data_IF_526114620199
#
_entry.id   IF_526114620199
#
_cell.length_a   1.000
_cell.length_b   1.000
_cell.length_c   1.000
_cell.angle_alpha   90.00
_cell.angle_beta   90.00
_cell.angle_gamma   90.00
#
_symmetry.space_group_name_H-M   'P 1'
#
loop_
_entity.id
_entity.type
_entity.pdbx_description
1 polymer ?
#
# COMPACT_ATOMS: atom_id res chain seq x y z
N UNK A 1 -13.05 3.73 -5.06
CA UNK A 1 -11.42 4.08 -3.86
C UNK A 1 -11.34 4.11 -2.82
N UNK A 2 -12.37 5.22 -2.23
CA UNK A 2 -11.76 5.56 -0.43
C UNK A 2 -12.25 4.28 0.04
N UNK A 3 -13.33 3.27 -0.02
CA UNK A 3 -14.04 2.39 1.22
C UNK A 3 -12.68 0.92 0.86
N UNK A 4 -12.72 1.03 -0.69
CA UNK A 4 -11.30 0.05 -0.43
C UNK A 4 -9.77 0.21 0.44
N UNK A 5 -9.38 1.75 -0.24
CA UNK A 5 -8.12 1.75 0.92
C UNK A 5 -8.41 1.98 2.15
N UNK A 6 -9.78 2.18 2.79
CA UNK A 6 -10.08 2.55 3.92
C UNK A 6 -10.13 0.49 4.24
N UNK A 7 -10.65 -0.39 3.83
CA UNK A 7 -10.78 -1.56 4.07
C UNK A 7 -9.22 -2.07 4.02
N UNK A 8 -8.49 -1.83 3.11
CA UNK A 8 -6.81 -2.71 3.47
C UNK A 8 -5.96 -1.91 4.10
N UNK A 9 -6.36 -0.58 4.46
CA UNK A 9 -6.05 0.32 5.63
C UNK A 9 -6.19 -0.10 6.84
N UNK A 10 -7.51 -0.72 6.91
CA UNK A 10 -7.51 -1.04 8.09
C UNK A 10 -6.88 -2.18 8.60
N UNK A 11 -6.01 -3.49 7.91
CA UNK A 11 -5.14 -4.90 7.99
C UNK A 11 -4.49 -4.17 7.88
N UNK A 12 -3.59 -5.03 9.08
CA UNK A 12 -2.49 -5.29 9.64
C UNK A 12 -1.41 -6.44 9.92
N UNK A 13 -0.80 -6.70 9.11
CA UNK A 13 0.28 -7.98 8.90
C UNK A 13 1.52 -8.39 9.78
N UNK A 14 1.62 -8.92 10.48
CA UNK A 14 2.90 -9.19 11.48
C UNK A 14 3.61 -10.33 11.09
N UNK A 15 5.19 -10.77 11.28
CA UNK A 15 5.54 -11.72 11.10
C UNK A 15 4.82 -12.90 12.27
N UNK A 16 4.25 -12.56 13.72
CA UNK A 16 3.20 -13.38 14.28
C UNK A 16 1.93 -13.37 14.04
N UNK A 17 1.39 -13.07 13.50
CA UNK A 17 -0.28 -12.99 12.99
C UNK A 17 -0.86 -14.09 11.60
N UNK A 18 -2.19 -14.44 11.88
CA UNK A 18 -2.48 -14.77 10.96
C UNK A 18 -2.16 -14.40 9.83
N UNK A 19 -2.13 -13.18 9.30
CA UNK A 19 -2.44 -12.53 7.92
C UNK A 19 -1.16 -12.49 7.48
N UNK A 20 0.19 -12.33 8.40
CA UNK A 20 1.48 -12.41 7.92
C UNK A 20 2.23 -13.33 7.43
N UNK A 21 1.06 -14.73 8.08
CA UNK A 21 1.60 -16.18 7.38
C UNK A 21 0.74 -16.01 6.28
N UNK A 22 0.18 -16.13 5.96
CA UNK A 22 -0.93 -15.98 4.99
C UNK A 22 0.00 -15.60 3.56
N UNK A 23 -0.28 -14.40 4.11
CA UNK A 23 0.53 -13.36 2.95
C UNK A 23 2.07 -14.04 2.54
N UNK A 24 2.46 -14.84 3.30
CA UNK A 24 3.81 -15.73 3.32
C UNK A 24 3.76 -16.98 2.37
N UNK A 25 2.98 -17.85 2.54
CA UNK A 25 2.15 -19.16 2.05
C UNK A 25 1.61 -18.89 0.59
N UNK A 26 1.01 -17.83 0.38
CA UNK A 26 0.08 -17.15 -0.54
C UNK A 26 1.08 -16.56 -1.70
N UNK A 27 1.47 -15.65 -0.92
CA UNK A 27 2.78 -15.21 -2.32
C UNK A 27 4.17 -14.87 -2.25
N UNK A 28 4.64 -16.01 -1.29
CA UNK A 28 5.90 -15.61 -0.82
C UNK A 28 6.50 -14.82 -0.36
N UNK A 29 5.43 -13.87 0.21
CA UNK A 29 6.09 -12.50 0.71
C UNK A 29 5.95 -12.39 1.84
N UNK A 30 7.38 -12.91 2.95
CA UNK A 30 7.51 -12.51 4.57
C UNK A 30 7.06 -10.98 4.55
N UNK A 31 6.83 -10.73 5.68
CA UNK A 31 6.58 -9.20 6.86
C UNK A 31 7.38 -9.34 7.68
N UNK A 32 8.49 -8.76 7.66
CA UNK A 32 9.58 -8.88 8.98
C UNK A 32 9.16 -7.69 10.19
N UNK A 33 8.17 -7.06 10.01
CA UNK A 33 7.91 -6.12 11.00
C UNK A 33 6.01 -5.52 10.58
N UNK A 34 5.59 -5.34 11.84
CA UNK A 34 3.94 -4.61 11.16
C UNK A 34 4.61 -3.81 10.21
N UNK A 35 3.29 -4.23 9.49
CA UNK A 35 2.78 -3.24 8.21
C UNK A 35 1.43 -3.14 7.64
N UNK A 36 0.96 -2.16 7.58
CA UNK A 36 -0.39 -1.86 6.49
C UNK A 36 -0.66 -2.96 5.20
N UNK A 37 -1.77 -3.78 4.95
CA UNK A 37 -1.60 -4.03 4.22
C UNK A 37 -1.61 -3.33 2.57
N UNK A 38 -2.21 -2.26 3.22
CA UNK A 38 -1.92 -0.88 1.86
C UNK A 38 -0.71 -0.90 1.45
N UNK A 39 0.48 -0.79 2.48
CA UNK A 39 1.86 -0.52 2.53
C UNK A 39 2.37 -1.72 1.66
N UNK A 40 1.59 -3.16 1.59
CA UNK A 40 2.51 -3.89 0.36
C UNK A 40 2.51 -3.90 -0.85
N UNK A 41 1.11 -3.20 -1.29
CA UNK A 41 1.25 -2.89 -2.62
C UNK A 41 2.26 -1.69 -3.19
N UNK A 42 2.74 -0.84 -2.39
CA UNK A 42 4.06 -0.58 -2.39
C UNK A 42 5.26 -1.57 -3.00
N UNK A 43 5.31 -2.14 -2.81
CA UNK A 43 6.35 -3.38 -3.01
C UNK A 43 6.76 -3.61 -4.16
N UNK A 44 7.69 -3.42 -5.36
CA UNK A 44 8.03 -3.57 -6.94
C UNK A 44 7.29 -4.87 -7.39
N UNK A 45 7.54 -6.37 -6.10
CA UNK A 45 6.76 -7.62 -6.60
C UNK A 45 5.56 -7.70 -6.34
N UNK A 46 4.49 -6.62 -5.64
CA UNK A 46 3.23 -7.06 -5.42
C UNK A 46 2.42 -6.21 -6.03
N UNK A 47 1.15 -6.99 -6.78
CA UNK A 47 -0.04 -5.20 -7.42
C UNK A 47 -1.17 -5.41 -6.43
N UNK A 48 -2.03 -5.07 -7.03
CA UNK A 48 -3.38 -5.00 -6.01
C UNK A 48 -3.90 -6.77 -6.09
N UNK A 49 -3.86 -7.01 -7.41
CA UNK A 49 -4.35 -8.70 -8.05
C UNK A 49 -3.85 -9.81 -7.28
N UNK A 50 -2.57 -9.70 -6.98
CA UNK A 50 -1.74 -10.52 -6.32
C UNK A 50 -2.38 -10.73 -4.86
N UNK A 51 -2.35 -9.48 -4.19
CA UNK A 51 -2.69 -9.45 -2.68
C UNK A 51 -4.16 -10.09 -2.39
N UNK A 52 -5.18 -9.94 -3.58
CA UNK A 52 -6.47 -10.68 -3.66
C UNK A 52 -6.83 -11.74 -3.82
N UNK A 53 -5.42 -12.88 -4.06
CA UNK A 53 -5.45 -13.75 -3.85
C UNK A 53 -5.08 -14.59 -2.76
N UNK A 54 -5.22 -13.66 -1.50
CA UNK A 54 -4.35 -13.90 0.26
C UNK A 54 -6.34 -14.17 0.60
N UNK A 55 -6.50 -15.23 0.71
CA UNK A 55 -8.45 -15.50 1.29
C UNK A 55 -8.57 -14.66 2.28
N UNK A 56 -7.81 -13.87 3.77
CA UNK A 56 -8.31 -13.02 4.22
C UNK A 56 -8.49 -11.58 3.35
N UNK A 57 -8.06 -11.38 2.83
CA UNK A 57 -7.60 -10.39 1.75
C UNK A 57 -8.96 -9.54 0.78
N UNK A 58 -8.80 -11.20 0.09
CA UNK A 58 -10.21 -11.16 -1.05
C UNK A 58 -11.25 -10.89 -0.85
N UNK A 59 -12.31 -11.41 -1.57
CA UNK A 59 -12.05 -10.91 -2.68
C UNK A 59 -11.33 -8.96 -3.16
N UNK A 60 -10.83 -9.32 -4.68
CA UNK A 60 -10.92 -7.87 -5.15
C UNK A 60 -12.22 -7.72 -5.63
N UNK A 61 -12.04 -5.68 -5.31
CA UNK A 61 -13.82 -5.38 -6.02
C UNK A 61 -14.33 -5.52 -7.49
N UNK A 62 -14.90 -5.51 -7.63
CA UNK A 62 -15.52 -6.31 -8.92
C UNK A 62 -14.92 -5.23 -10.05
N UNK A 63 -15.20 -3.59 -9.43
CA UNK A 63 -14.93 -3.14 -11.06
C UNK A 63 -13.25 -2.79 -10.70
N UNK A 64 -12.53 -3.06 -11.93
CA UNK A 64 -11.38 -3.01 -12.01
C UNK A 64 -10.86 -1.62 -11.84
N UNK A 65 -11.60 -0.45 -12.52
CA UNK A 65 -10.87 0.95 -12.32
C UNK A 65 -11.31 1.20 -11.26
N UNK A 66 -11.87 0.82 -9.90
CA UNK A 66 -11.56 0.81 -8.40
C UNK A 66 -10.34 0.51 -8.26
N UNK A 67 -9.99 -0.80 -8.56
CA UNK A 67 -8.85 -1.61 -8.56
C UNK A 67 -7.06 -0.82 -8.93
N UNK A 68 -7.69 -0.54 -10.14
CA UNK A 68 -6.52 0.30 -11.06
C UNK A 68 -6.05 1.35 -10.16
N UNK A 69 -7.38 2.24 -9.44
CA UNK A 69 -6.84 3.49 -8.65
C UNK A 69 -6.63 3.58 -6.94
N UNK A 70 -6.79 2.13 -6.69
CA UNK A 70 -6.44 2.15 -5.07
C UNK A 70 -4.54 1.46 -5.86
N UNK A 71 -4.44 0.73 -6.61
CA UNK A 71 -2.71 0.25 -6.77
C UNK A 71 -2.03 1.91 -7.28
N UNK A 72 -2.38 2.46 -8.22
CA UNK A 72 -1.84 3.82 -8.56
C UNK A 72 -1.73 4.58 -7.33
N UNK A 73 -2.85 4.92 -6.59
CA UNK A 73 -2.99 5.97 -5.32
C UNK A 73 -1.90 5.72 -4.25
N UNK A 74 -1.56 3.93 -4.03
CA UNK A 74 -0.99 3.64 -2.91
C UNK A 74 0.89 3.73 -3.78
N UNK A 75 1.00 3.10 -5.04
CA UNK A 75 2.05 3.36 -5.12
C UNK A 75 2.97 4.55 -5.71
N UNK A 76 2.32 5.71 -6.54
CA UNK A 76 2.62 7.00 -6.43
C UNK A 76 2.13 7.98 -5.05
N UNK A 77 1.93 7.80 -4.15
CA UNK A 77 1.51 8.67 -2.59
C UNK A 77 2.81 8.69 -2.11
N UNK A 78 4.10 7.50 -2.37
CA UNK A 78 5.28 7.58 -2.01
C UNK A 78 6.52 8.56 -2.67
N UNK A 79 5.41 8.76 -4.43
CA UNK A 79 6.74 10.04 -4.67
C UNK A 79 6.35 11.15 -4.87
N UNK A 80 4.33 11.35 -4.67
CA UNK A 80 4.12 12.66 -4.52
C UNK A 80 4.85 13.53 -3.23
N UNK A 81 4.94 12.78 -2.15
CA UNK A 81 5.01 13.01 -0.57
C UNK A 81 6.89 13.63 -0.51
N UNK A 82 7.52 12.57 -1.49
CA UNK A 82 8.97 13.03 -1.34
C UNK A 82 8.80 14.38 -2.15
N UNK A 83 8.63 14.54 -3.98
CA UNK A 83 8.29 15.74 -4.25
C UNK A 83 7.75 16.88 -3.58
N UNK A 84 7.40 16.89 -2.80
CA UNK A 84 6.47 17.89 -1.88
C UNK A 84 7.21 17.95 -0.60
N UNK A 85 8.19 17.47 -0.09
CA UNK A 85 9.33 17.76 0.65
C UNK A 85 10.41 18.37 0.31
N UNK A 86 10.60 18.06 -1.07
CA UNK A 86 12.06 18.97 -1.82
C UNK A 86 11.04 20.19 -2.09
N UNK A 87 10.04 20.64 -2.35
CA UNK A 87 9.07 21.66 -2.57
C UNK A 87 8.94 22.80 -1.88
N UNK A 88 8.71 21.64 -0.51
CA UNK A 88 8.56 22.66 1.09
C UNK A 88 9.73 23.13 1.31
N UNK A 89 11.14 22.23 0.93
CA UNK A 89 12.43 22.60 1.38
C UNK A 89 12.43 23.63 0.94
N UNK A 90 12.51 23.75 -0.29
CA UNK A 90 12.61 24.96 -1.69
C UNK A 90 12.49 26.40 -1.65
N UNK A 91 11.02 25.99 -0.83
CA UNK A 91 10.19 27.27 -0.41
C UNK A 91 10.57 27.85 0.65
N UNK A 92 11.47 27.33 1.47
CA UNK A 92 11.94 27.72 2.97
C UNK A 92 13.32 28.33 2.61
N UNK A 93 14.02 28.27 1.68
CA UNK A 93 15.10 28.62 0.89
C UNK A 93 15.40 30.04 0.26
N UNK A 94 14.14 30.00 0.04
CA UNK A 94 13.42 30.90 -1.10
C UNK A 94 12.76 32.45 -0.40
N UNK A 95 12.30 32.17 0.78
CA UNK A 95 12.09 32.90 1.73
C UNK A 95 13.08 33.99 2.34
N UNK A 96 13.33 35.50 1.97
CA UNK A 96 14.59 35.81 2.30
C UNK A 96 14.14 36.48 3.77
N UNK A 97 14.76 37.00 4.53
CA UNK A 97 14.36 37.52 5.85
C UNK A 97 13.15 38.79 5.65
#
# INVERSE_FOLDING_TARGET
VAAERARLGALWATPANALGREEQDTLGVAVSRETNVLNLIKRPELDYAQLMQVPSLGPAVADAKVAEQVEIGVKYAGYLDRQREEIERQQRHEAPP
#
